data_IF_884271427201
#
_entry.id   IF_884271427201
#
_cell.length_a   1.000
_cell.length_b   1.000
_cell.length_c   1.000
_cell.angle_alpha   90.00
_cell.angle_beta   90.00
_cell.angle_gamma   90.00
#
_symmetry.space_group_name_H-M   'P 1'
#
loop_
_entity.id
_entity.type
_entity.pdbx_description
1 polymer ?
#
# COMPACT_ATOMS: atom_id res chain seq x y z
N UNK A 1 -4.40 13.70 17.35
CA UNK A 1 -3.35 13.87 16.05
C UNK A 1 -3.23 13.01 15.38
N UNK A 2 -3.32 12.74 14.11
CA UNK A 2 -2.96 11.54 13.78
C UNK A 2 -1.81 11.32 13.26
N UNK A 3 -0.38 10.80 13.56
CA UNK A 3 0.52 10.90 13.93
C UNK A 3 0.98 9.73 11.96
N UNK A 4 0.76 10.96 11.37
CA UNK A 4 1.54 10.29 10.10
C UNK A 4 2.88 9.97 9.89
N UNK A 5 3.16 8.63 10.49
CA UNK A 5 4.65 8.32 10.31
C UNK A 5 5.36 8.13 8.77
N UNK A 6 6.31 8.62 8.29
CA UNK A 6 6.68 8.51 6.70
C UNK A 6 7.06 6.46 6.72
N UNK A 7 6.52 5.58 5.92
CA UNK A 7 6.71 4.48 5.67
C UNK A 7 7.83 4.35 4.75
N UNK A 8 8.49 3.35 4.11
CA UNK A 8 9.80 3.61 2.75
C UNK A 8 8.84 4.03 1.67
N UNK A 9 8.36 5.17 1.31
CA UNK A 9 7.99 6.09 0.40
C UNK A 9 8.85 5.58 -0.91
N UNK A 10 10.39 5.58 -0.39
CA UNK A 10 10.86 5.26 -1.65
C UNK A 10 10.97 4.02 -2.04
N UNK A 11 11.24 2.97 -1.41
CA UNK A 11 10.75 1.55 -1.78
C UNK A 11 9.60 0.92 -2.60
N UNK A 12 8.49 2.08 -2.14
CA UNK A 12 6.96 1.76 -3.23
C UNK A 12 7.48 2.61 -4.40
N UNK A 13 8.04 3.78 -4.14
CA UNK A 13 8.29 4.60 -5.93
C UNK A 13 9.03 3.81 -6.60
N UNK A 14 10.29 3.38 -6.30
CA UNK A 14 11.28 2.73 -6.60
C UNK A 14 10.43 1.30 -7.65
N UNK A 15 9.86 0.23 -6.59
CA UNK A 15 9.55 -0.71 -7.27
C UNK A 15 8.13 -0.18 -8.49
N UNK A 16 7.19 0.66 -8.17
CA UNK A 16 6.17 1.08 -8.98
C UNK A 16 6.69 1.66 -10.59
N UNK A 17 8.18 2.35 -10.22
CA UNK A 17 8.71 2.62 -11.45
C UNK A 17 9.41 1.38 -12.21
N UNK A 18 9.76 0.83 -11.06
CA UNK A 18 10.10 -0.84 -12.03
C UNK A 18 9.14 -1.45 -12.73
N UNK A 19 8.01 -1.54 -12.06
CA UNK A 19 7.07 -2.29 -13.07
C UNK A 19 6.52 -1.32 -13.74
N UNK A 20 6.36 -0.23 -13.99
CA UNK A 20 5.98 0.49 -15.30
C UNK A 20 6.82 0.79 -16.59
N UNK A 21 7.63 0.30 -16.33
CA UNK A 21 9.16 0.37 -17.35
C UNK A 21 8.82 -1.20 -18.00
N UNK A 22 8.26 -2.01 -17.33
CA UNK A 22 8.03 -3.72 -17.57
C UNK A 22 6.87 -3.68 -18.15
N UNK A 23 5.59 -3.08 -17.81
CA UNK A 23 4.44 -3.18 -18.40
C UNK A 23 3.30 -2.02 -18.17
N UNK A 24 2.54 -2.41 -18.75
CA UNK A 24 1.85 -1.22 -19.27
C UNK A 24 0.77 -0.97 -18.08
N UNK A 25 0.76 0.66 -17.44
CA UNK A 25 -0.09 1.07 -16.24
C UNK A 25 -1.45 0.61 -16.42
N UNK A 26 -2.29 0.24 -16.90
CA UNK A 26 -3.44 -0.11 -17.10
C UNK A 26 -3.32 -1.70 -16.65
N UNK A 27 -2.61 -2.41 -17.20
CA UNK A 27 -2.18 -4.06 -16.80
C UNK A 27 -1.99 -3.73 -15.42
N UNK A 28 -1.14 -3.06 -14.76
CA UNK A 28 -1.01 -2.63 -12.74
C UNK A 28 -2.25 -2.59 -11.98
N UNK A 29 -3.14 -1.73 -13.16
CA UNK A 29 -4.59 -1.32 -12.39
C UNK A 29 -5.12 -2.74 -11.94
N UNK A 30 -5.04 -3.55 -12.77
CA UNK A 30 -5.98 -4.28 -12.94
C UNK A 30 -5.31 -5.19 -12.40
N UNK A 31 -4.31 -5.93 -12.44
CA UNK A 31 -3.51 -7.17 -11.31
C UNK A 31 -3.20 -6.35 -9.69
N UNK A 32 -3.54 -5.01 -9.45
CA UNK A 32 -3.29 -4.58 -8.12
C UNK A 32 -5.04 -4.49 -7.70
N UNK A 33 -6.05 -4.48 -8.48
CA UNK A 33 -7.19 -3.46 -8.30
C UNK A 33 -6.74 -2.21 -7.38
N UNK A 34 -6.04 -1.92 -7.90
CA UNK A 34 -6.11 -0.63 -7.21
C UNK A 34 -6.10 0.70 -8.35
N UNK A 35 -6.78 1.76 -8.02
CA UNK A 35 -7.15 2.89 -9.26
C UNK A 35 -5.98 3.77 -9.92
N UNK A 36 -5.85 3.93 -10.76
CA UNK A 36 -5.25 4.47 -11.54
C UNK A 36 -4.51 5.94 -10.80
N UNK A 37 -5.95 6.39 -10.26
CA UNK A 37 -5.71 8.29 -9.41
C UNK A 37 -4.39 7.45 -8.31
N UNK A 38 -4.52 6.62 -7.79
CA UNK A 38 -3.91 6.16 -6.47
C UNK A 38 -2.09 5.51 -6.70
N UNK A 39 -2.25 5.10 -8.01
CA UNK A 39 -0.79 4.63 -8.45
C UNK A 39 -0.52 6.00 -8.81
N UNK A 40 -0.80 6.87 -9.97
CA UNK A 40 -0.30 8.32 -9.60
C UNK A 40 0.25 8.81 -8.19
N UNK A 41 -0.82 8.78 -7.37
CA UNK A 41 -0.59 9.41 -6.60
C UNK A 41 0.88 9.00 -5.64
N UNK A 42 0.66 7.58 -5.65
CA UNK A 42 2.08 7.00 -4.77
C UNK A 42 3.38 7.75 -5.45
N UNK A 43 3.53 7.92 -7.02
CA UNK A 43 4.83 8.42 -7.74
C UNK A 43 5.23 9.38 -7.27
N UNK A 44 3.77 10.47 -6.96
CA UNK A 44 4.44 11.99 -6.74
C UNK A 44 4.49 12.30 -5.59
N UNK A 45 3.31 11.88 -4.15
CA UNK A 45 3.26 12.23 -3.27
C UNK A 45 4.80 12.14 -2.27
N UNK A 46 5.53 12.74 -1.48
CA UNK A 46 6.57 12.20 -0.65
C UNK A 46 6.27 11.80 0.46
N UNK A 47 4.94 11.13 0.39
CA UNK A 47 4.28 10.94 1.41
C UNK A 47 3.02 10.31 1.68
N UNK A 48 2.57 9.39 0.47
CA UNK A 48 1.45 8.54 0.03
C UNK A 48 0.71 8.16 1.29
N UNK A 49 -0.53 8.11 1.42
CA UNK A 49 -1.46 7.19 2.01
C UNK A 49 -1.34 6.00 1.51
N UNK A 50 -1.36 4.85 2.38
CA UNK A 50 -1.77 3.85 1.78
C UNK A 50 -2.47 2.65 2.96
N UNK A 51 -3.14 2.08 2.75
CA UNK A 51 -3.84 1.30 3.14
C UNK A 51 -3.76 -0.04 4.01
N UNK A 52 -4.62 -1.09 4.61
CA UNK A 52 -3.94 -2.34 4.56
C UNK A 52 -4.32 -3.73 3.35
N UNK A 53 -5.68 -3.12 3.13
CA UNK A 53 -6.15 -3.41 1.63
C UNK A 53 -5.01 -3.46 0.34
N UNK A 54 -4.36 -2.24 0.39
CA UNK A 54 -3.67 -1.94 -0.45
C UNK A 54 -2.41 -2.71 -0.33
N UNK A 55 -1.62 -3.03 0.75
CA UNK A 55 -0.64 -3.54 1.06
C UNK A 55 -0.68 -5.40 0.80
N UNK A 56 -2.12 -5.62 1.15
CA UNK A 56 -2.38 -7.22 1.05
C UNK A 56 -2.67 -7.01 -0.45
N UNK A 57 -3.23 -6.64 -1.48
CA UNK A 57 -2.92 -6.55 -2.77
C UNK A 57 -1.83 -6.33 -3.29
N UNK A 58 -0.77 -5.50 -3.14
CA UNK A 58 0.88 -5.85 -3.24
C UNK A 58 1.31 -7.01 -2.64
N UNK A 59 1.10 -7.70 -2.22
CA UNK A 59 1.58 -8.78 -1.12
C UNK A 59 1.09 -9.81 -2.43
N UNK A 60 0.16 -10.01 -2.30
CA UNK A 60 -0.83 -10.94 -3.43
C UNK A 60 -0.13 -11.06 -4.46
N UNK A 61 -0.02 -9.71 -5.02
CA UNK A 61 1.02 -9.46 -6.71
C UNK A 61 2.38 -9.77 -6.36
N UNK A 62 3.05 -9.99 -5.67
CA UNK A 62 4.66 -10.34 -5.54
C UNK A 62 4.35 -11.56 -4.48
N UNK A 63 3.70 -12.41 -4.46
CA UNK A 63 3.37 -13.90 -4.22
C UNK A 63 4.29 -13.36 -2.51
N UNK A 64 3.66 -12.32 -1.80
CA UNK A 64 4.67 -12.47 -0.57
C UNK A 64 3.84 -12.32 1.02
N UNK A 65 3.93 -12.76 2.02
CA UNK A 65 3.14 -12.56 3.27
C UNK A 65 2.81 -11.39 3.67
N UNK A 66 2.43 -10.29 4.45
CA UNK A 66 2.20 -9.32 5.33
C UNK A 66 3.33 -8.62 6.32
N UNK A 67 3.89 -9.83 6.39
CA UNK A 67 5.07 -9.36 7.28
C UNK A 67 6.17 -9.04 6.36
N UNK A 68 6.26 -9.60 5.30
CA UNK A 68 7.99 -9.26 4.35
C UNK A 68 7.36 -8.03 3.39
N UNK A 69 5.92 -8.03 3.12
CA UNK A 69 5.69 -6.15 3.47
C UNK A 69 5.86 -5.33 4.48
N UNK A 70 5.78 -5.66 5.83
CA UNK A 70 5.87 -4.71 6.84
C UNK A 70 7.35 -4.25 6.67
N UNK A 71 8.10 -5.39 6.64
CA UNK A 71 9.55 -5.46 6.56
C UNK A 71 10.05 -4.61 5.32
N UNK A 72 9.92 -4.93 3.78
CA UNK A 72 9.84 -4.26 2.89
C UNK A 72 9.41 -2.68 3.11
N UNK A 73 8.36 -2.17 3.27
CA UNK A 73 8.15 -0.62 3.58
C UNK A 73 8.21 -0.48 4.80
N UNK A 74 9.55 -0.98 5.62
CA UNK A 74 10.12 -0.53 6.90
C UNK A 74 9.12 0.01 7.93
N UNK A 75 7.74 -0.71 7.70
CA UNK A 75 6.71 -0.66 9.11
C UNK A 75 7.04 -0.19 10.33
N UNK A 76 7.00 0.31 11.06
CA UNK A 76 7.26 0.02 12.50
C UNK A 76 5.96 -0.37 13.27
N UNK A 77 5.88 -1.03 14.17
CA UNK A 77 5.06 -2.08 14.77
C UNK A 77 3.78 -0.79 15.18
N UNK A 78 4.19 0.60 15.34
CA UNK A 78 3.28 1.24 15.75
C UNK A 78 1.89 1.21 14.34
N UNK A 79 2.58 1.76 13.62
CA UNK A 79 1.85 1.50 11.78
C UNK A 79 1.65 0.66 11.45
N UNK A 80 1.74 -0.98 12.08
CA UNK A 80 1.06 -1.97 11.75
C UNK A 80 -0.54 -1.94 12.56
N UNK A 81 0.09 -1.66 14.06
CA UNK A 81 -1.57 -1.48 14.74
C UNK A 81 -2.02 -0.44 14.39
N UNK A 82 -1.42 0.39 13.86
CA UNK A 82 -2.60 1.18 13.19
C UNK A 82 -3.41 0.80 11.97
N UNK A 83 -2.70 0.29 11.16
CA UNK A 83 -3.29 -0.27 10.22
C UNK A 83 -4.46 -1.42 10.28
N UNK A 84 -3.81 -2.56 11.29
CA UNK A 84 -4.84 -2.95 11.74
C UNK A 84 -6.42 -2.82 12.79
N UNK A 85 -5.83 -1.49 13.08
CA UNK A 85 -7.07 -1.05 14.30
C UNK A 85 -8.13 -0.10 12.97
N UNK A 86 -7.45 0.23 11.83
CA UNK A 86 -8.44 0.70 10.54
C UNK A 86 -9.23 -0.31 9.55
N UNK A 87 -8.35 -1.27 9.97
CA UNK A 87 -9.33 -2.69 9.19
C UNK A 87 -10.50 -3.06 9.79
N UNK A 88 -10.17 -3.21 11.22
CA UNK A 88 -11.49 -3.54 12.37
C UNK A 88 -12.62 -2.60 12.39
N UNK A 89 -12.61 -1.36 11.87
CA UNK A 89 -13.38 0.17 12.40
C UNK A 89 -14.15 -0.07 10.82
N UNK A 90 -13.32 -0.63 9.28
CA UNK A 90 -13.96 -0.31 8.40
C UNK A 90 -14.75 -1.63 8.55
N UNK A 91 -14.53 -3.23 9.03
CA UNK A 91 -15.46 -3.74 8.64
C UNK A 91 -16.41 -3.63 9.76
N UNK A 92 -16.75 -2.84 10.47
CA UNK A 92 -17.96 -2.81 11.59
C UNK A 92 -18.89 -1.62 11.07
N UNK A 93 -18.44 -0.66 10.23
CA UNK A 93 -18.81 0.43 9.50
C UNK A 93 -20.10 -0.32 8.26
N UNK A 94 -19.46 -1.46 7.42
CA UNK A 94 -20.09 -1.92 6.59
C UNK A 94 -21.12 -2.75 7.10
N UNK A 95 -21.75 -3.31 8.44
CA UNK A 95 -22.46 -4.53 8.64
C UNK A 95 -23.65 -3.61 9.77
N UNK A 96 -23.81 -2.32 8.97
CA UNK A 96 -25.16 -1.39 9.61
C UNK A 96 -25.91 -1.05 8.61
#
# INVERSE_FOLDING_TARGET
>A
MQNYYPWNTSALTEWLKQELSHRERDSLVAALKIPNRQIKAWLIDPAPTITLVQIRAIAQYRGWNLNQMIEWLGLQPAHVKELLSHDVSALRETSL
#
